data_IF_141160307150
#
_entry.id   IF_141160307150
#
_cell.length_a   1.000
_cell.length_b   1.000
_cell.length_c   1.000
_cell.angle_alpha   90.00
_cell.angle_beta   90.00
_cell.angle_gamma   90.00
#
_symmetry.space_group_name_H-M   'P 1'
#
loop_
_entity.id
_entity.type
_entity.pdbx_description
1 polymer ?
#
# COMPACT_ATOMS: atom_id res chain seq x y z
N UNK A 1 11.79 23.85 28.34
CA UNK A 1 11.19 22.48 27.77
C UNK A 1 11.11 22.87 26.20
N UNK A 2 12.07 22.85 25.27
CA UNK A 2 11.77 22.38 24.13
C UNK A 2 10.94 21.18 23.61
N UNK A 3 10.49 21.09 22.17
CA UNK A 3 9.78 19.64 21.90
C UNK A 3 10.46 19.01 21.45
N UNK A 4 11.67 19.00 21.38
CA UNK A 4 12.95 18.36 20.80
C UNK A 4 13.29 17.73 22.54
N UNK A 5 13.60 18.33 23.78
CA UNK A 5 13.75 17.43 25.18
C UNK A 5 12.68 16.83 25.70
N UNK A 6 11.33 17.05 25.05
CA UNK A 6 10.22 16.37 25.57
C UNK A 6 10.11 15.10 24.94
N UNK A 7 10.26 14.82 23.74
CA UNK A 7 10.45 13.62 22.75
C UNK A 7 11.62 12.89 23.06
N UNK A 8 12.70 13.35 23.63
CA UNK A 8 13.80 12.59 24.20
C UNK A 8 13.32 11.86 25.46
N UNK A 9 12.47 12.88 26.06
CA UNK A 9 12.41 12.45 27.59
C UNK A 9 11.14 11.06 27.62
N UNK A 10 10.31 11.00 26.75
CA UNK A 10 8.73 9.95 26.16
C UNK A 10 9.94 9.02 25.81
N UNK A 11 10.60 9.07 24.72
CA UNK A 11 11.50 7.85 24.11
C UNK A 11 12.67 7.26 25.66
N UNK A 12 13.03 8.26 26.45
CA UNK A 12 13.54 6.95 27.42
C UNK A 12 12.64 6.24 28.33
N UNK A 13 11.65 7.17 28.20
CA UNK A 13 10.32 5.74 29.29
C UNK A 13 9.68 4.98 28.66
N UNK A 14 10.16 5.36 27.57
CA UNK A 14 9.09 4.07 26.89
C UNK A 14 9.35 2.60 26.12
N UNK A 15 8.77 1.35 26.09
CA UNK A 15 9.12 0.50 25.59
C UNK A 15 9.25 0.36 24.23
N UNK A 16 10.09 -0.97 23.68
CA UNK A 16 11.22 -0.99 22.49
C UNK A 16 9.50 -0.72 21.75
N UNK A 17 8.40 -1.54 21.41
CA UNK A 17 7.56 -1.38 20.79
C UNK A 17 6.77 -0.77 20.42
N UNK A 18 6.64 0.37 21.17
CA UNK A 18 6.28 1.73 20.73
C UNK A 18 7.43 2.34 19.70
N UNK A 19 8.47 2.37 20.52
CA UNK A 19 9.76 2.80 19.53
C UNK A 19 9.52 2.62 18.33
N UNK A 20 9.65 1.06 18.38
CA UNK A 20 9.69 0.69 16.67
C UNK A 20 8.33 1.72 15.60
N UNK A 21 7.04 1.58 16.60
CA UNK A 21 6.07 2.13 15.25
C UNK A 21 6.13 3.56 15.49
N UNK A 22 6.63 4.31 16.44
CA UNK A 22 7.27 5.74 16.30
C UNK A 22 8.48 5.81 15.26
N UNK A 23 9.16 5.13 15.24
CA UNK A 23 10.20 5.48 14.67
C UNK A 23 9.33 5.11 12.76
N UNK A 24 9.19 4.18 12.95
CA UNK A 24 8.71 3.76 11.56
C UNK A 24 7.70 5.48 10.55
N UNK A 25 6.91 5.66 11.51
CA UNK A 25 5.86 6.84 11.86
C UNK A 25 6.70 8.18 11.64
N UNK A 26 7.95 8.47 12.41
CA UNK A 26 8.89 9.31 11.64
C UNK A 26 9.56 9.22 10.54
N UNK A 27 9.87 8.08 9.93
CA UNK A 27 10.52 7.59 8.88
C UNK A 27 9.49 8.24 7.63
N UNK A 28 8.07 7.74 7.87
CA UNK A 28 7.16 8.52 7.10
C UNK A 28 7.00 9.79 6.76
N UNK A 29 7.49 10.43 7.89
CA UNK A 29 7.21 11.98 8.08
C UNK A 29 8.02 12.29 7.09
N UNK A 30 9.48 11.96 7.13
CA UNK A 30 10.17 12.21 6.58
C UNK A 30 10.27 12.06 5.39
N UNK A 31 9.92 10.61 4.54
CA UNK A 31 9.71 10.46 3.39
C UNK A 31 8.47 11.59 2.72
N UNK A 32 7.30 12.01 3.34
CA UNK A 32 6.73 12.83 2.69
C UNK A 32 7.03 14.43 2.65
N UNK A 33 7.71 14.88 3.23
CA UNK A 33 8.55 16.25 3.48
C UNK A 33 9.42 15.98 2.26
N UNK A 34 10.58 15.00 2.06
CA UNK A 34 11.04 15.14 0.47
C UNK A 34 10.03 14.61 -0.50
N UNK A 35 9.16 14.08 -0.63
CA UNK A 35 8.13 14.00 -1.69
C UNK A 35 7.86 15.61 -1.97
N UNK A 36 7.63 16.87 -1.22
CA UNK A 36 6.56 17.55 -0.95
C UNK A 36 7.49 18.68 -2.20
N UNK A 37 9.05 18.40 -1.69
CA UNK A 37 10.18 19.31 -2.27
C UNK A 37 10.33 19.25 -3.81
N UNK A 38 9.96 17.66 -3.66
CA UNK A 38 10.59 17.34 -5.20
C UNK A 38 9.38 17.12 -6.26
N UNK A 39 8.48 17.88 -6.12
CA UNK A 39 7.17 17.66 -7.18
C UNK A 39 7.11 19.07 -8.07
N UNK A 40 8.57 19.47 -8.54
CA UNK A 40 8.25 20.01 -9.88
C UNK A 40 9.42 19.60 -10.54
N UNK A 41 8.82 18.69 -12.15
CA UNK A 41 9.73 18.46 -13.15
C UNK A 41 10.36 16.82 -12.68
N UNK A 42 9.73 15.61 -13.13
CA UNK A 42 10.16 14.54 -14.02
C UNK A 42 8.83 13.91 -14.65
N UNK A 43 8.88 13.89 -15.82
CA UNK A 43 8.23 13.30 -16.47
C UNK A 43 9.19 12.09 -17.29
N UNK A 44 9.14 10.92 -17.33
CA UNK A 44 9.88 10.15 -18.36
C UNK A 44 9.37 9.76 -19.70
N UNK A 45 10.08 10.83 -20.45
CA UNK A 45 10.18 10.60 -21.96
C UNK A 45 11.07 8.95 -22.53
N UNK A 46 10.83 8.30 -22.91
CA UNK A 46 10.84 6.67 -23.39
C UNK A 46 10.25 6.49 -24.21
N UNK A 47 10.82 6.23 -25.57
CA UNK A 47 10.14 5.81 -27.03
C UNK A 47 9.85 5.01 -27.47
N UNK A 48 8.89 4.63 -28.39
CA UNK A 48 7.41 4.06 -28.83
C UNK A 48 8.02 2.52 -29.52
N UNK A 49 7.64 1.44 -29.39
CA UNK A 49 7.80 0.53 -30.36
C UNK A 49 6.54 -0.54 -30.21
N UNK A 50 5.67 -0.39 -31.02
CA UNK A 50 4.66 -1.36 -31.28
C UNK A 50 4.67 -2.90 -30.91
N UNK A 51 3.57 -3.50 -30.08
CA UNK A 51 2.73 -4.53 -30.06
C UNK A 51 1.73 -4.70 -28.79
N UNK A 52 0.48 -5.17 -29.54
CA UNK A 52 -0.87 -5.16 -29.11
C UNK A 52 -1.62 -4.06 -28.19
N UNK A 53 -2.12 -3.01 -28.44
CA UNK A 53 -2.99 -2.55 -27.82
C UNK A 53 -3.83 -2.86 -27.15
N UNK A 54 -3.57 -3.22 -25.07
CA UNK A 54 -4.50 -3.14 -24.46
C UNK A 54 -3.53 -1.26 -24.05
N UNK A 55 -5.16 -0.57 -23.60
CA UNK A 55 -5.14 0.39 -23.11
C UNK A 55 -4.82 0.15 -21.18
N UNK A 56 -3.20 0.20 -21.47
CA UNK A 56 -2.84 0.06 -20.20
C UNK A 56 -2.69 1.70 -19.69
N UNK A 57 -4.21 1.61 -19.10
CA UNK A 57 -3.82 2.95 -17.85
C UNK A 57 -3.13 2.95 -17.23
N UNK A 58 -1.28 3.80 -16.43
CA UNK A 58 -1.14 4.25 -15.41
C UNK A 58 -1.98 3.97 -14.04
N UNK A 59 -1.96 2.96 -13.07
CA UNK A 59 -3.05 2.92 -11.90
C UNK A 59 -2.53 4.51 -11.23
N UNK A 60 -3.36 5.32 -11.83
CA UNK A 60 -3.13 6.59 -11.03
C UNK A 60 -2.91 5.81 -9.20
N UNK A 61 -1.88 5.89 -8.98
CA UNK A 61 -1.77 5.36 -7.30
C UNK A 61 -2.20 6.21 -6.17
N UNK A 62 -3.18 7.19 -6.75
CA UNK A 62 -3.72 7.81 -5.29
C UNK A 62 -4.98 7.35 -5.11
N UNK A 63 -4.54 6.89 -4.22
CA UNK A 63 -5.08 6.08 -3.12
C UNK A 63 -6.26 5.29 -3.72
N UNK A 64 -6.15 3.66 -3.38
CA UNK A 64 -6.66 2.76 -3.14
C UNK A 64 -8.08 3.01 -2.68
N UNK A 65 -7.93 3.98 -1.76
CA UNK A 65 -9.11 4.22 -0.22
C UNK A 65 -9.95 5.32 -1.01
N UNK A 66 -9.72 5.59 -2.31
CA UNK A 66 -10.83 7.04 -2.67
C UNK A 66 -12.63 6.72 -2.73
N UNK A 67 -12.77 5.60 -2.56
CA UNK A 67 -13.97 4.99 -2.76
C UNK A 67 -13.99 3.82 -1.50
N UNK A 68 -13.22 4.17 -0.58
CA UNK A 68 -13.51 3.15 0.89
C UNK A 68 -14.60 4.23 1.40
N UNK A 69 -15.58 3.37 1.95
CA UNK A 69 -16.60 3.49 2.54
C UNK A 69 -17.90 4.30 1.82
N UNK A 70 -17.62 4.50 0.15
CA UNK A 70 -18.57 4.91 -0.60
C UNK A 70 -19.63 4.00 -0.78
N UNK A 71 -19.36 2.10 -0.25
CA UNK A 71 -20.21 1.42 -0.95
C UNK A 71 -21.75 1.84 -0.24
N UNK A 72 -22.67 1.57 -0.82
CA UNK A 72 -24.48 1.30 0.22
C UNK A 72 -24.42 0.10 -1.16
N UNK A 73 -25.73 -0.52 -0.10
CA UNK A 73 -26.14 -1.91 0.13
C UNK A 73 -26.13 -2.42 1.80
N UNK A 74 -26.74 -3.23 1.98
CA UNK A 74 -26.63 -4.12 3.06
C UNK A 74 -26.39 -5.67 2.96
N UNK A 75 -26.22 -6.20 1.33
CA UNK A 75 -26.06 -7.55 0.74
C UNK A 75 -24.82 -7.73 0.87
N UNK A 76 -23.73 -7.49 2.15
CA UNK A 76 -22.70 -7.70 2.11
C UNK A 76 -22.81 -9.41 2.27
N UNK A 77 -23.21 -10.00 3.32
CA UNK A 77 -23.46 -11.39 4.17
C UNK A 77 -24.31 -11.82 2.99
N UNK A 78 -24.88 -11.26 1.98
CA UNK A 78 -25.50 -12.89 1.18
C UNK A 78 -24.74 -12.51 0.14
N UNK A 79 -24.10 -11.93 -0.78
CA UNK A 79 -22.93 -12.16 -1.28
C UNK A 79 -21.56 -12.66 -1.06
N UNK A 80 -21.13 -12.59 0.03
CA UNK A 80 -19.71 -13.19 0.58
C UNK A 80 -20.70 -14.78 0.47
N UNK A 81 -21.49 -15.17 1.29
CA UNK A 81 -22.03 -15.97 1.24
C UNK A 81 -22.25 -17.30 0.21
N UNK A 82 -22.51 -16.90 -1.18
CA UNK A 82 -22.92 -16.89 -2.35
C UNK A 82 -21.57 -17.32 -3.07
N UNK A 83 -20.35 -16.28 -2.72
CA UNK A 83 -18.91 -17.12 -2.87
C UNK A 83 -18.36 -17.87 -2.40
N UNK A 84 -19.02 -17.85 -0.56
CA UNK A 84 -18.59 -19.25 0.12
C UNK A 84 -19.26 -20.48 -0.99
N UNK A 85 -20.24 -20.09 -0.98
CA UNK A 85 -20.69 -21.78 -1.39
C UNK A 85 -20.88 -22.12 -3.03
N UNK A 86 -20.21 -21.38 -4.04
CA UNK A 86 -20.14 -21.16 -5.33
C UNK A 86 -18.61 -21.09 -5.71
N UNK A 87 -17.39 -21.51 -4.79
CA UNK A 87 -16.25 -21.12 -5.18
C UNK A 87 -16.10 -22.60 -5.10
N UNK A 88 -15.14 -22.69 -5.95
CA UNK A 88 -14.55 -23.93 -5.49
C UNK A 88 -13.15 -24.00 -4.61
N UNK A 89 -12.41 -25.42 -4.45
CA UNK A 89 -10.98 -25.30 -3.77
C UNK A 89 -10.07 -25.12 -4.91
N UNK A 90 -9.43 -24.19 -4.38
CA UNK A 90 -7.87 -23.99 -4.66
C UNK A 90 -7.33 -24.95 -4.83
N UNK A 91 -6.64 -25.29 -6.02
CA UNK A 91 -5.85 -26.14 -6.45
C UNK A 91 -4.70 -25.98 -6.89
N UNK A 92 -3.29 -26.13 -6.55
CA UNK A 92 -2.09 -25.62 -6.67
C UNK A 92 -1.14 -27.25 -7.39
N UNK A 93 -0.70 -26.62 -8.30
CA UNK A 93 0.16 -28.15 -8.74
C UNK A 93 1.72 -27.23 -8.45
N UNK A 94 1.96 -28.29 -7.45
CA UNK A 94 3.24 -28.09 -6.82
C UNK A 94 4.08 -29.01 -7.30
N UNK A 95 3.62 -29.93 -8.73
CA UNK A 95 5.16 -30.56 -9.41
C UNK A 95 5.47 -30.10 -10.15
N UNK A 96 4.89 -28.51 -10.46
CA UNK A 96 5.37 -27.68 -11.63
C UNK A 96 5.74 -26.49 -10.82
N UNK A 97 6.67 -26.57 -9.73
CA UNK A 97 7.51 -25.38 -9.27
C UNK A 97 8.91 -24.96 -9.84
N UNK A 98 8.72 -24.13 -10.77
CA UNK A 98 10.06 -23.77 -11.80
C UNK A 98 11.06 -23.13 -11.27
N UNK A 99 11.08 -22.69 -9.68
CA UNK A 99 11.69 -22.03 -8.60
C UNK A 99 12.34 -23.41 -7.68
N UNK A 100 12.43 -24.06 -7.95
CA UNK A 100 13.02 -25.87 -7.02
C UNK A 100 14.52 -26.23 -8.43
N UNK A 101 15.60 -25.15 -7.79
CA UNK A 101 16.64 -25.63 -8.68
C UNK A 101 17.49 -26.13 -7.64
#
# INVERSE_FOLDING_TARGET
MSIKELLLQEIESSPDFLLEETLDFLRFLKTKQKTADSDTLAQPEENPTDSSQLPYHPASGRSILRHAGTWAGDDFDECLQAVYATRGKAKFDYDLNPYQL
#
